data_IF_728063663663
#
_entry.id   IF_728063663663
#
_cell.length_a   1.000
_cell.length_b   1.000
_cell.length_c   1.000
_cell.angle_alpha   90.00
_cell.angle_beta   90.00
_cell.angle_gamma   90.00
#
_symmetry.space_group_name_H-M   'P 1'
#
loop_
_entity.id
_entity.type
_entity.pdbx_description
1 polymer ?
#
# COMPACT_ATOMS: atom_id res chain seq x y z
N UNK A 1 32.83 -2.07 11.84
CA UNK A 1 31.91 -1.67 11.43
C UNK A 1 30.43 -2.86 11.13
N UNK A 2 29.77 -2.79 11.47
CA UNK A 2 28.88 -4.53 11.68
C UNK A 2 28.53 -4.37 9.89
N UNK A 3 28.30 -5.65 9.97
CA UNK A 3 28.57 -6.30 8.36
C UNK A 3 27.11 -5.62 7.39
N UNK A 4 27.08 -5.09 7.01
CA UNK A 4 26.04 -5.00 5.93
C UNK A 4 25.52 -6.55 5.54
N UNK A 5 23.79 -6.16 5.88
CA UNK A 5 22.93 -7.25 5.30
C UNK A 5 22.59 -6.90 3.58
N UNK A 6 23.08 -8.24 3.17
CA UNK A 6 22.13 -8.14 1.52
C UNK A 6 20.98 -9.05 1.02
N UNK A 7 19.87 -8.59 0.78
CA UNK A 7 18.71 -9.70 0.55
C UNK A 7 18.56 -9.31 -1.12
N UNK A 8 17.93 -9.86 -1.53
CA UNK A 8 17.20 -10.05 -2.75
C UNK A 8 15.67 -9.89 -2.59
N UNK A 9 15.10 -8.98 -3.55
CA UNK A 9 13.41 -8.76 -3.63
C UNK A 9 12.88 -8.48 -5.04
N UNK A 10 11.80 -9.71 -4.52
CA UNK A 10 10.70 -9.04 -5.95
C UNK A 10 10.67 -8.18 -6.46
N UNK A 11 9.60 -8.30 -7.76
CA UNK A 11 8.86 -6.52 -7.79
C UNK A 11 7.74 -6.14 -7.13
N UNK A 12 7.66 -7.12 -5.76
CA UNK A 12 6.74 -6.21 -4.82
C UNK A 12 7.55 -5.90 -3.28
N UNK A 13 9.22 -5.78 -3.32
CA UNK A 13 9.85 -5.53 -2.35
C UNK A 13 8.96 -6.45 -0.91
N UNK A 14 9.33 -7.98 -1.87
CA UNK A 14 8.98 -9.42 -0.75
C UNK A 14 10.46 -9.91 -0.73
N UNK A 15 11.20 -10.23 0.10
CA UNK A 15 12.34 -10.64 0.21
C UNK A 15 12.26 -12.39 -0.14
N UNK A 16 13.41 -12.96 -1.16
CA UNK A 16 13.77 -13.97 -1.75
C UNK A 16 14.64 -14.76 -1.63
N UNK A 17 14.67 -16.11 -1.31
CA UNK A 17 15.50 -16.71 -0.52
C UNK A 17 17.26 -16.78 -1.68
N UNK A 18 17.15 -16.27 -2.95
CA UNK A 18 18.33 -15.86 -3.50
C UNK A 18 17.87 -14.62 -5.06
N UNK A 19 18.97 -14.60 -5.45
CA UNK A 19 18.81 -13.41 -6.39
C UNK A 19 18.13 -14.10 -7.73
N UNK A 20 17.66 -15.23 -7.56
CA UNK A 20 16.83 -15.61 -9.07
C UNK A 20 15.40 -15.02 -8.67
N UNK A 21 14.80 -14.27 -9.97
CA UNK A 21 13.89 -13.91 -10.18
C UNK A 21 13.65 -12.02 -9.05
N UNK A 22 15.29 -11.86 -8.78
CA UNK A 22 15.21 -11.04 -7.62
C UNK A 22 14.75 -9.58 -9.29
N UNK A 23 14.20 -8.57 -8.66
CA UNK A 23 13.98 -6.93 -9.34
C UNK A 23 14.83 -6.45 -8.55
N UNK A 24 15.25 -6.16 -7.54
CA UNK A 24 16.12 -5.46 -6.68
C UNK A 24 17.02 -6.14 -5.67
N UNK A 25 18.03 -5.49 -5.36
CA UNK A 25 19.16 -5.86 -4.59
C UNK A 25 19.10 -4.85 -3.26
N UNK A 26 19.00 -5.15 -1.58
CA UNK A 26 18.89 -4.33 -0.82
C UNK A 26 19.84 -4.24 0.23
N UNK A 27 20.72 -3.57 0.37
CA UNK A 27 22.07 -3.34 1.43
C UNK A 27 21.48 -2.69 2.69
N UNK A 28 21.35 -3.29 3.49
CA UNK A 28 20.79 -2.79 5.38
C UNK A 28 22.22 -2.68 6.25
N UNK A 29 22.88 -1.16 6.48
CA UNK A 29 23.85 -0.81 7.32
C UNK A 29 23.35 -0.13 8.67
N UNK A 30 23.41 -1.13 9.61
CA UNK A 30 22.71 -1.11 10.91
C UNK A 30 24.09 0.10 11.18
N UNK A 31 23.57 1.36 12.37
CA UNK A 31 24.43 2.64 12.65
C UNK A 31 24.48 2.44 14.52
N UNK A 32 23.53 1.41 14.61
CA UNK A 32 23.11 0.68 16.03
C UNK A 32 22.51 -0.64 16.15
N UNK A 33 22.03 -0.85 17.41
CA UNK A 33 21.10 -2.11 17.35
C UNK A 33 20.05 -2.00 16.92
N UNK A 34 19.25 -0.95 16.57
CA UNK A 34 17.98 -0.90 15.95
C UNK A 34 17.37 0.13 14.89
N UNK A 35 18.85 1.35 14.57
CA UNK A 35 18.62 2.10 13.43
C UNK A 35 19.46 2.18 12.86
N UNK A 36 19.27 2.40 11.28
CA UNK A 36 20.37 2.28 10.20
C UNK A 36 20.17 3.36 8.76
N UNK A 37 20.65 2.71 7.67
CA UNK A 37 20.25 3.23 7.00
C UNK A 37 20.28 1.82 5.67
N UNK A 38 19.13 2.00 5.03
CA UNK A 38 18.75 0.77 3.91
C UNK A 38 18.70 1.68 2.17
N UNK A 39 19.42 0.24 1.54
CA UNK A 39 19.88 0.62 -0.02
C UNK A 39 19.20 0.19 -0.49
N UNK A 40 18.22 0.43 -1.54
CA UNK A 40 17.43 -0.42 -2.57
C UNK A 40 17.87 -0.37 -3.92
N UNK A 41 18.73 -0.92 -4.88
CA UNK A 41 19.43 -1.42 -5.97
C UNK A 41 18.66 -1.88 -6.97
N UNK A 42 18.28 -1.05 -8.24
CA UNK A 42 17.97 -1.85 -9.43
C UNK A 42 19.30 -2.86 -9.42
N UNK A 43 19.36 -3.80 -10.40
CA UNK A 43 19.42 -5.26 -11.16
C UNK A 43 21.01 -4.77 -11.78
N UNK A 44 20.64 -3.22 -12.16
CA UNK A 44 21.39 -2.41 -13.40
C UNK A 44 23.03 -1.89 -12.16
N UNK A 45 22.31 -2.58 -10.86
CA UNK A 45 23.62 -1.77 -9.79
C UNK A 45 23.45 -0.18 -9.32
N UNK A 46 22.34 0.95 -10.01
CA UNK A 46 22.10 2.06 -9.60
C UNK A 46 20.84 1.80 -8.57
N UNK A 47 21.34 2.50 -7.72
CA UNK A 47 20.71 2.89 -6.35
C UNK A 47 18.99 3.48 -7.34
N UNK A 48 18.35 2.80 -6.22
CA UNK A 48 16.57 3.07 -6.42
C UNK A 48 16.16 3.88 -5.14
N UNK A 49 16.21 2.94 -3.89
CA UNK A 49 16.23 4.04 -3.00
C UNK A 49 17.05 4.32 -1.82
N UNK A 50 16.86 4.86 -0.79
CA UNK A 50 17.96 5.15 0.33
C UNK A 50 17.12 5.79 1.51
N UNK A 51 16.71 5.15 2.56
CA UNK A 51 16.08 5.48 3.61
C UNK A 51 16.70 5.58 4.89
N UNK A 52 16.69 6.32 5.67
CA UNK A 52 17.10 6.31 7.21
C UNK A 52 16.16 6.41 8.15
N UNK A 53 16.32 5.29 9.33
CA UNK A 53 15.71 4.55 10.01
C UNK A 53 16.14 4.91 11.38
N UNK A 54 15.20 5.00 12.30
CA UNK A 54 15.60 5.32 13.55
C UNK A 54 15.38 3.88 13.98
N UNK A 55 14.16 3.66 13.60
CA UNK A 55 14.00 1.66 13.98
C UNK A 55 13.51 1.10 12.34
N UNK A 56 14.70 0.29 12.25
CA UNK A 56 14.39 -0.40 10.95
C UNK A 56 13.33 -1.30 10.79
N UNK A 57 13.35 -2.37 12.04
CA UNK A 57 11.98 -3.26 12.50
C UNK A 57 10.74 -3.55 12.45
N UNK A 58 10.46 -2.06 12.89
CA UNK A 58 9.33 -1.39 13.57
C UNK A 58 9.21 -0.41 11.97
N UNK A 59 10.19 -0.06 10.77
CA UNK A 59 9.83 0.98 10.00
C UNK A 59 9.51 2.05 10.31
N UNK A 60 10.41 2.70 11.18
CA UNK A 60 10.52 4.36 11.58
C UNK A 60 11.67 4.95 11.01
N UNK A 61 11.29 5.80 10.18
CA UNK A 61 11.61 6.55 9.37
C UNK A 61 12.14 7.69 10.17
N UNK A 62 13.18 8.18 10.32
CA UNK A 62 14.00 8.99 11.29
C UNK A 62 15.32 10.07 10.18
N UNK A 63 14.36 11.14 9.24
CA UNK A 63 15.70 11.36 7.96
C UNK A 63 15.37 11.95 6.82
N UNK A 64 15.93 11.02 5.99
CA UNK A 64 15.36 11.20 4.41
C UNK A 64 15.06 10.09 3.95
N UNK A 65 13.80 9.87 3.00
CA UNK A 65 13.65 8.87 2.05
C UNK A 65 13.69 9.37 0.50
N UNK A 66 14.58 9.09 -0.20
CA UNK A 66 14.92 9.31 -1.16
C UNK A 66 14.39 8.05 -2.51
N UNK A 67 14.52 8.08 -3.58
CA UNK A 67 13.96 6.94 -4.76
C UNK A 67 14.69 7.65 -5.67
N UNK A 68 14.78 7.19 -6.63
CA UNK A 68 15.30 7.19 -8.24
C UNK A 68 15.05 6.41 -9.54
N UNK A 69 14.72 7.03 -10.28
CA UNK A 69 14.60 6.27 -11.49
C UNK A 69 15.32 5.60 -12.11
N UNK A 70 14.94 4.55 -12.72
CA UNK A 70 16.54 4.08 -13.39
C UNK A 70 17.29 4.78 -14.16
N UNK A 71 16.94 5.94 -14.50
CA UNK A 71 17.67 7.02 -15.72
C UNK A 71 18.92 8.16 -14.40
N UNK A 72 18.58 7.72 -13.11
CA UNK A 72 19.46 8.31 -12.13
C UNK A 72 18.63 9.66 -11.86
N UNK A 73 17.51 9.69 -12.47
CA UNK A 73 16.89 11.17 -11.75
C UNK A 73 16.39 11.14 -10.08
N UNK A 74 16.01 11.72 -9.72
CA UNK A 74 15.40 11.78 -8.33
C UNK A 74 14.19 11.46 -8.85
N UNK A 75 12.77 10.70 -7.96
CA UNK A 75 11.67 10.42 -7.79
C UNK A 75 11.11 11.18 -6.86
N UNK A 76 11.28 10.81 -5.67
CA UNK A 76 10.93 11.38 -4.78
C UNK A 76 11.95 11.71 -3.30
N UNK A 77 11.83 13.21 -2.89
CA UNK A 77 12.38 13.63 -1.78
C UNK A 77 11.38 13.33 -0.49
N UNK A 78 11.61 12.95 0.32
CA UNK A 78 10.81 13.51 1.50
C UNK A 78 11.41 13.42 2.86
N UNK A 79 10.81 14.02 3.71
CA UNK A 79 11.28 14.81 5.05
C UNK A 79 10.56 13.48 6.25
N UNK A 80 11.16 12.96 7.68
CA UNK A 80 10.21 11.98 8.20
C UNK A 80 11.06 12.84 9.51
N UNK A 81 10.13 12.48 10.71
CA UNK A 81 10.68 12.91 12.01
C UNK A 81 9.86 11.70 13.13
N UNK A 82 10.92 11.05 13.25
CA UNK A 82 10.09 9.72 14.42
C UNK A 82 8.94 9.32 13.44
N UNK A 83 9.26 8.80 12.32
CA UNK A 83 8.00 8.31 11.11
C UNK A 83 7.00 8.61 10.58
N UNK A 84 6.92 10.09 11.08
CA UNK A 84 6.01 10.67 10.69
C UNK A 84 6.12 11.74 9.51
N UNK A 85 5.76 12.03 8.62
CA UNK A 85 6.09 12.85 8.02
C UNK A 85 6.33 14.58 8.29
N UNK A 86 7.55 15.08 8.16
CA UNK A 86 7.88 16.50 9.16
C UNK A 86 8.71 16.92 7.90
N UNK A 87 8.82 18.79 7.39
CA UNK A 87 9.46 19.25 6.62
C UNK A 87 8.65 18.93 5.14
N UNK A 88 9.86 18.68 3.82
CA UNK A 88 9.67 18.72 2.55
C UNK A 88 9.29 17.65 1.78
N UNK A 89 7.91 17.53 1.19
CA UNK A 89 8.48 16.37 0.14
C UNK A 89 8.21 16.90 -1.54
N UNK A 90 9.43 16.25 -2.04
CA UNK A 90 9.36 16.64 -3.82
C UNK A 90 8.87 15.32 -4.10
N UNK A 91 8.39 15.63 -5.69
CA UNK A 91 8.44 14.20 -6.50
C UNK A 91 8.38 14.79 -7.64
N UNK A 92 9.68 14.15 -8.76
CA UNK A 92 10.17 14.77 -9.81
C UNK A 92 9.24 13.84 -11.35
N UNK A 93 9.22 14.29 -12.08
CA UNK A 93 9.20 13.78 -13.80
C UNK A 93 10.42 12.79 -13.76
N UNK A 94 10.82 12.15 -14.98
CA UNK A 94 11.66 11.41 -15.21
C UNK A 94 12.56 12.15 -16.00
N UNK A 95 11.89 13.13 -16.60
CA UNK A 95 13.13 14.71 -16.99
C UNK A 95 13.70 15.24 -16.11
N UNK A 96 13.40 15.27 -14.88
CA UNK A 96 13.95 15.46 -13.62
C UNK A 96 13.24 17.54 -13.29
N UNK A 97 11.75 17.51 -14.19
CA UNK A 97 10.91 18.94 -13.29
C UNK A 97 10.49 18.01 -12.65
N UNK A 98 10.38 19.29 -11.70
CA UNK A 98 9.51 19.09 -10.12
C UNK A 98 7.83 18.67 -10.92
N UNK A 99 7.54 17.94 -10.09
CA UNK A 99 6.06 17.59 -9.84
C UNK A 99 5.26 18.08 -9.06
N UNK A 100 5.73 17.81 -7.87
CA UNK A 100 4.80 17.63 -6.69
C UNK A 100 5.99 18.73 -5.62
N UNK A 101 5.27 19.33 -5.21
CA UNK A 101 6.12 20.72 -3.61
C UNK A 101 4.38 19.99 -2.35
N UNK A 102 5.37 19.42 -1.36
CA UNK A 102 4.48 20.25 -0.39
C UNK A 102 5.66 19.80 1.03
N UNK A 103 4.88 21.03 1.72
CA UNK A 103 5.26 20.78 3.31
C UNK A 103 4.33 20.18 4.09
N UNK A 104 4.95 19.71 5.34
CA UNK A 104 4.34 19.02 6.16
C UNK A 104 5.06 19.27 7.20
N UNK A 105 4.25 19.37 8.40
CA UNK A 105 4.05 19.32 9.67
C UNK A 105 3.36 18.51 11.01
N UNK A 106 3.89 17.81 11.76
CA UNK A 106 3.31 16.49 11.98
C UNK A 106 3.03 15.45 11.40
N UNK A 107 3.01 15.43 10.50
CA UNK A 107 2.10 14.76 9.51
C UNK A 107 0.98 15.22 9.04
N UNK A 108 0.90 16.47 9.20
CA UNK A 108 -0.02 17.39 8.59
C UNK A 108 0.18 18.00 7.51
N UNK A 109 -0.40 17.99 6.16
CA UNK A 109 0.00 18.74 4.81
C UNK A 109 -0.51 20.16 5.03
N UNK A 110 0.83 20.89 5.31
CA UNK A 110 0.57 23.07 5.29
C UNK A 110 0.31 23.39 4.09
N UNK A 111 1.47 22.91 3.26
CA UNK A 111 1.21 23.74 1.96
C UNK A 111 1.35 22.59 0.70
N UNK A 112 0.62 22.25 -0.49
CA UNK A 112 0.61 21.40 -1.60
C UNK A 112 0.85 22.27 -3.62
N UNK A 113 1.71 22.21 -3.99
CA UNK A 113 1.28 22.46 -5.37
C UNK A 113 1.65 21.26 -5.91
N UNK A 114 0.75 21.48 -7.63
CA UNK A 114 1.33 20.42 -8.18
C UNK A 114 1.62 21.20 -9.76
N UNK A 115 2.78 20.60 -10.43
CA UNK A 115 2.93 21.29 -11.81
C UNK A 115 2.96 20.13 -12.92
N UNK A 116 2.68 20.50 -14.11
CA UNK A 116 2.56 19.55 -15.30
C UNK A 116 3.92 19.60 -15.79
N UNK A 117 4.00 18.56 -16.40
CA UNK A 117 5.55 18.10 -17.16
C UNK A 117 6.45 19.36 -17.87
N UNK A 118 5.62 20.26 -18.12
CA UNK A 118 6.22 21.83 -18.72
C UNK A 118 6.58 22.38 -17.69
N UNK A 119 6.25 22.45 -16.56
CA UNK A 119 6.42 23.05 -15.34
C UNK A 119 5.45 23.82 -14.69
N UNK A 120 4.68 23.72 -15.46
CA UNK A 120 3.37 24.75 -15.21
C UNK A 120 1.96 24.36 -14.29
N UNK A 121 2.43 25.31 -13.19
CA UNK A 121 1.53 24.97 -11.87
C UNK A 121 0.55 24.78 -11.87
N UNK A 122 -0.54 23.72 -12.02
CA UNK A 122 -1.39 23.14 -11.91
C UNK A 122 -2.50 22.99 -10.88
N UNK A 123 -4.07 22.87 -10.70
CA UNK A 123 -4.94 22.15 -9.38
C UNK A 123 -4.46 21.27 -8.72
N UNK A 124 -4.13 21.48 -7.17
CA UNK A 124 -3.23 20.48 -6.36
C UNK A 124 -4.37 19.84 -6.58
N UNK A 125 -3.99 18.08 -6.52
CA UNK A 125 -5.01 17.06 -6.24
C UNK A 125 -3.75 15.91 -5.28
N UNK A 126 -4.68 15.47 -4.01
CA UNK A 126 -4.16 14.17 -3.43
C UNK A 126 -2.83 13.24 -4.53
N UNK A 127 -1.79 12.96 -4.07
CA UNK A 127 -1.14 12.34 -4.22
C UNK A 127 -2.27 10.86 -4.53
N UNK A 128 -2.65 10.15 -3.42
CA UNK A 128 -3.17 8.90 -2.87
C UNK A 128 -4.33 8.93 -2.71
N UNK A 129 -5.23 8.33 -3.07
CA UNK A 129 -6.77 8.34 -2.33
C UNK A 129 -7.11 7.07 -2.27
N UNK A 130 -7.85 6.59 -1.43
CA UNK A 130 -8.23 5.14 -1.33
C UNK A 130 -9.70 5.04 -1.83
N UNK A 131 -10.11 3.57 -2.26
CA UNK A 131 -11.44 3.72 -2.39
C UNK A 131 -12.39 4.06 -1.20
N UNK A 132 -13.50 4.61 -1.97
CA UNK A 132 -14.60 4.76 -0.21
C UNK A 132 -15.98 4.40 -0.97
N UNK A 133 -16.47 3.25 0.15
CA UNK A 133 -17.80 3.00 0.17
C UNK A 133 -18.57 3.61 0.72
N UNK A 134 -19.74 3.57 -0.02
CA UNK A 134 -21.00 4.64 0.19
C UNK A 134 -21.47 4.69 1.60
N UNK A 135 -21.61 5.43 2.63
CA UNK A 135 -22.09 5.64 3.91
C UNK A 135 -20.48 4.96 4.50
N UNK A 136 -19.28 4.73 4.05
CA UNK A 136 -17.96 4.44 4.92
C UNK A 136 -18.08 2.99 5.08
N UNK A 137 -17.14 2.69 5.88
CA UNK A 137 -16.93 1.69 6.35
C UNK A 137 -17.88 0.85 7.49
N UNK A 138 -18.20 1.54 8.05
CA UNK A 138 -19.88 1.14 8.96
C UNK A 138 -21.13 0.34 7.73
N UNK A 139 -21.18 0.95 7.06
CA UNK A 139 -22.03 0.79 5.97
C UNK A 139 -21.53 -0.46 5.10
N UNK A 140 -20.49 -0.35 4.75
CA UNK A 140 -19.73 -1.52 4.16
C UNK A 140 -19.92 -3.07 4.91
N UNK A 141 -19.35 -3.11 6.19
CA UNK A 141 -19.46 -4.12 6.97
C UNK A 141 -21.17 -4.70 7.74
N UNK A 142 -22.20 -3.72 7.36
CA UNK A 142 -23.39 -3.89 7.25
C UNK A 142 -24.09 -4.47 6.22
N UNK A 143 -23.74 -4.11 4.73
CA UNK A 143 -23.87 -4.73 3.69
C UNK A 143 -23.53 -6.22 3.51
N UNK A 144 -22.25 -6.33 3.79
CA UNK A 144 -21.53 -7.41 3.78
C UNK A 144 -22.59 -8.48 4.86
N UNK A 145 -22.84 -8.09 5.99
CA UNK A 145 -23.39 -8.97 6.83
C UNK A 145 -24.85 -9.27 6.81
N UNK A 146 -26.06 -8.23 5.87
CA UNK A 146 -27.18 -8.46 5.36
C UNK A 146 -26.72 -9.14 4.10
N UNK A 147 -26.00 -9.14 3.15
CA UNK A 147 -26.05 -10.27 2.27
C UNK A 147 -25.17 -11.45 2.30
N UNK A 148 -24.62 -11.67 3.56
CA UNK A 148 -23.79 -12.96 3.81
C UNK A 148 -25.00 -14.01 4.29
N UNK A 149 -25.61 -15.18 3.47
CA UNK A 149 -26.17 -16.39 3.49
C UNK A 149 -26.00 -17.13 4.32
N UNK A 150 -25.83 -17.75 5.65
CA UNK A 150 -25.24 -18.57 6.31
C UNK A 150 -25.26 -19.90 5.67
N UNK A 151 -24.70 -20.63 5.14
CA UNK A 151 -24.88 -22.32 4.31
C UNK A 151 -25.29 -22.97 5.16
N UNK A 152 -26.64 -23.53 5.12
CA UNK A 152 -27.35 -24.65 5.95
C UNK A 152 -26.46 -25.73 6.64
N UNK A 153 -25.99 -26.54 5.61
CA UNK A 153 -24.72 -27.57 6.20
C UNK A 153 -23.61 -26.82 7.12
N UNK A 154 -23.46 -25.66 6.38
CA UNK A 154 -22.45 -25.14 8.00
C UNK A 154 -22.63 -24.87 9.32
N UNK A 155 -23.94 -24.43 9.27
CA UNK A 155 -25.18 -24.30 10.38
C UNK A 155 -25.14 -25.53 11.23
N UNK A 156 -25.90 -26.81 10.60
CA UNK A 156 -26.24 -27.69 11.08
C UNK A 156 -24.87 -28.38 11.45
N UNK A 157 -23.47 -27.92 11.26
CA UNK A 157 -22.59 -28.61 11.85
C UNK A 157 -21.95 -27.54 12.96
N UNK A 158 -22.59 -26.25 12.99
CA UNK A 158 -21.89 -25.66 13.84
C UNK A 158 -20.87 -24.93 13.65
N UNK A 159 -20.50 -24.66 12.51
CA UNK A 159 -18.80 -24.56 11.58
C UNK A 159 -19.20 -22.84 11.79
N UNK A 160 -18.78 -21.90 13.24
CA UNK A 160 -18.37 -20.70 13.08
C UNK A 160 -17.06 -20.00 13.15
N UNK A 161 -17.23 -18.81 12.86
CA UNK A 161 -15.53 -18.52 12.64
C UNK A 161 -15.69 -17.00 11.47
N UNK A 162 -14.21 -17.12 11.02
CA UNK A 162 -14.19 -15.19 10.06
C UNK A 162 -13.35 -16.45 8.88
N UNK A 163 -14.01 -15.60 7.99
CA UNK A 163 -13.75 -15.65 6.24
C UNK A 163 -13.30 -14.25 6.12
N UNK A 164 -11.61 -14.42 5.18
CA UNK A 164 -11.08 -12.94 4.82
C UNK A 164 -11.26 -13.31 2.94
N UNK A 165 -11.87 -12.42 2.61
CA UNK A 165 -12.17 -12.10 1.29
C UNK A 165 -10.75 -11.39 1.19
N UNK A 166 -9.96 -11.54 -0.08
CA UNK A 166 -9.68 -10.39 -0.69
C UNK A 166 -10.55 -9.93 -2.42
N UNK A 167 -10.28 -8.58 -2.64
CA UNK A 167 -10.73 -8.67 -3.82
C UNK A 167 -10.40 -7.22 -4.40
N UNK A 168 -10.82 -6.72 -6.04
CA UNK A 168 -9.94 -5.52 -6.02
C UNK A 168 -11.11 -4.84 -6.78
N UNK A 169 -11.20 -3.74 -6.12
CA UNK A 169 -11.77 -2.20 -6.75
C UNK A 169 -11.27 -1.63 -7.47
N UNK A 170 -11.64 -1.95 -8.76
CA UNK A 170 -11.67 -1.56 -9.85
C UNK A 170 -11.26 0.19 -10.07
N UNK A 171 -11.10 0.28 -11.46
CA UNK A 171 -11.20 2.38 -11.60
C UNK A 171 -12.44 2.64 -11.70
N UNK A 172 -13.39 1.68 -12.18
CA UNK A 172 -14.94 2.03 -11.94
C UNK A 172 -15.73 2.22 -10.82
N UNK A 173 -14.86 1.52 -9.69
CA UNK A 173 -15.42 1.24 -8.21
C UNK A 173 -15.89 -0.02 -8.34
N UNK A 174 -15.42 -1.12 -9.29
CA UNK A 174 -16.44 -2.24 -9.27
C UNK A 174 -15.54 -2.95 -8.47
N UNK A 175 -16.53 -4.09 -8.01
CA UNK A 175 -15.63 -5.24 -7.35
C UNK A 175 -15.19 -6.47 -8.58
N UNK A 176 -14.21 -6.85 -8.26
CA UNK A 176 -13.66 -7.85 -9.29
C UNK A 176 -12.34 -8.67 -8.44
N UNK A 177 -12.32 -9.88 -8.84
CA UNK A 177 -11.01 -10.83 -8.72
C UNK A 177 -11.27 -11.26 -7.27
N UNK A 178 -11.95 -11.93 -6.80
CA UNK A 178 -12.11 -12.24 -5.17
C UNK A 178 -11.69 -13.39 -5.66
N UNK A 179 -10.70 -13.34 -4.17
CA UNK A 179 -10.25 -14.86 -3.77
C UNK A 179 -10.41 -14.80 -2.37
N UNK A 180 -10.47 -16.02 -1.72
CA UNK A 180 -10.10 -16.73 0.13
C UNK A 180 -8.77 -16.21 0.26
N UNK A 181 -8.80 -15.43 1.18
CA UNK A 181 -7.21 -15.15 2.04
C UNK A 181 -6.91 -15.74 3.19
N UNK A 182 -8.22 -16.32 4.08
CA UNK A 182 -8.25 -17.23 5.10
C UNK A 182 -9.46 -17.56 5.06
N UNK A 183 -9.26 -18.77 5.15
CA UNK A 183 -11.06 -19.63 6.07
C UNK A 183 -11.10 -20.74 7.05
N UNK A 184 -11.48 -20.66 7.73
CA UNK A 184 -12.34 -22.14 8.62
C UNK A 184 -12.07 -22.92 8.03
N UNK A 185 -13.16 -23.11 7.02
CA UNK A 185 -14.00 -23.97 6.65
C UNK A 185 -14.51 -23.89 5.20
N UNK A 186 -14.33 -24.42 4.00
CA UNK A 186 -14.33 -24.38 2.43
C UNK A 186 -16.31 -24.12 2.22
N UNK A 187 -16.80 -24.67 3.54
CA UNK A 187 -18.65 -24.62 3.62
C UNK A 187 -18.95 -23.21 3.40
N UNK A 188 -17.99 -22.04 4.33
CA UNK A 188 -17.90 -20.73 4.22
C UNK A 188 -17.63 -20.05 3.16
N UNK A 189 -16.49 -20.37 1.89
CA UNK A 189 -15.97 -19.92 1.02
C UNK A 189 -17.10 -19.18 0.15
N UNK A 190 -18.32 -19.73 -0.65
CA UNK A 190 -18.84 -18.99 -1.57
C UNK A 190 -19.93 -18.30 -1.32
N UNK A 191 -20.65 -18.71 0.38
CA UNK A 191 -21.24 -17.82 1.24
C UNK A 191 -20.65 -15.99 0.68
N UNK A 192 -19.15 -16.04 1.40
CA UNK A 192 -18.20 -15.13 1.88
C UNK A 192 -18.00 -14.48 0.48
N UNK A 193 -17.59 -15.38 -0.63
CA UNK A 193 -17.22 -14.20 -1.83
C UNK A 193 -19.17 -13.86 -3.14
N UNK A 194 -19.71 -14.48 -2.03
CA UNK A 194 -21.44 -14.03 -2.60
C UNK A 194 -21.44 -12.73 -2.09
N UNK A 195 -21.54 -12.37 -0.97
CA UNK A 195 -21.79 -11.48 0.18
C UNK A 195 -21.33 -10.40 -0.34
N UNK A 196 -19.67 -10.63 -0.86
CA UNK A 196 -18.69 -9.54 -1.22
C UNK A 196 -19.03 -8.49 -2.69
N UNK A 197 -19.77 -10.12 -3.55
CA UNK A 197 -19.99 -9.58 -5.50
C UNK A 197 -20.99 -8.75 -5.56
N UNK A 198 -21.79 -8.86 -4.29
CA UNK A 198 -23.16 -8.48 -4.14
C UNK A 198 -23.04 -7.09 -3.84
N UNK A 199 -21.85 -6.21 -3.64
CA UNK A 199 -21.73 -5.03 -2.78
C UNK A 199 -21.94 -3.87 -3.94
N UNK A 200 -22.51 -2.90 -3.44
CA UNK A 200 -22.69 -1.73 -4.60
C UNK A 200 -21.41 -1.09 -4.91
N UNK A 201 -20.88 -0.18 -6.13
CA UNK A 201 -19.95 0.34 -6.56
C UNK A 201 -18.88 1.25 -5.20
N UNK A 202 -17.99 0.83 -5.30
CA UNK A 202 -16.84 1.79 -4.49
C UNK A 202 -16.54 3.31 -5.30
N UNK A 203 -16.15 4.34 -4.53
CA UNK A 203 -16.19 5.54 -5.71
C UNK A 203 -14.35 4.89 -5.09
N UNK A 204 -13.90 4.91 -6.79
CA UNK A 204 -12.74 4.35 -6.89
C UNK A 204 -11.32 5.08 -6.64
N UNK A 205 -10.49 4.43 -6.26
CA UNK A 205 -9.15 4.86 -6.25
C UNK A 205 -8.36 5.43 -6.73
N UNK A 206 -7.33 6.42 -6.06
CA UNK A 206 -6.69 7.40 -7.30
C UNK A 206 -5.23 7.68 -6.96
N UNK A 207 -4.34 7.55 -8.35
CA UNK A 207 -2.91 7.94 -8.04
C UNK A 207 -3.09 9.26 -8.68
N UNK A 208 -2.67 10.65 -7.90
CA UNK A 208 -2.39 11.86 -8.85
C UNK A 208 -3.62 12.21 -9.56
N UNK A 209 -5.09 12.13 -8.64
CA UNK A 209 -6.13 12.13 -9.38
C UNK A 209 -6.38 11.46 -10.72
N UNK A 210 -5.96 10.34 -10.87
CA UNK A 210 -6.56 8.88 -11.57
C UNK A 210 -6.75 7.89 -11.20
N UNK A 211 -8.00 7.63 -11.80
CA UNK A 211 -8.44 6.26 -11.09
C UNK A 211 -7.71 5.21 -11.36
N UNK A 212 -7.37 4.55 -10.09
CA UNK A 212 -6.25 2.76 -10.25
C UNK A 212 -7.22 1.82 -9.73
N UNK A 213 -6.66 0.51 -9.89
CA UNK A 213 -7.13 -0.33 -9.52
C UNK A 213 -6.85 -0.40 -7.95
N UNK A 214 -7.17 -1.06 -7.09
CA UNK A 214 -6.64 -1.15 -5.60
C UNK A 214 -7.00 -2.24 -4.78
N UNK A 215 -6.59 -3.14 -4.31
CA UNK A 215 -6.57 -4.48 -3.34
C UNK A 215 -7.18 -4.43 -2.04
N UNK A 216 -8.10 -4.56 -1.90
CA UNK A 216 -8.81 -4.25 -0.73
C UNK A 216 -8.70 -6.35 0.07
N UNK A 217 -9.11 -6.15 1.38
CA UNK A 217 -9.25 -7.14 2.29
C UNK A 217 -10.83 -6.84 3.53
N UNK A 218 -11.44 -8.05 3.34
CA UNK A 218 -12.72 -7.52 4.74
C UNK A 218 -12.53 -8.95 5.48
N UNK A 219 -12.33 -9.07 6.49
CA UNK A 219 -13.26 -10.20 7.35
C UNK A 219 -14.68 -10.10 7.25
N UNK A 220 -15.49 -11.53 6.79
CA UNK A 220 -16.56 -11.78 6.99
C UNK A 220 -17.03 -12.90 8.33
N UNK A 221 -17.88 -12.31 9.39
CA UNK A 221 -18.09 -13.32 10.20
C UNK A 221 -18.78 -13.99 10.64
N UNK A 222 -18.99 -15.76 10.51
CA UNK A 222 -19.98 -16.37 10.42
C UNK A 222 -20.41 -16.87 11.85
N UNK A 223 -21.65 -16.37 12.41
CA UNK A 223 -21.88 -16.66 14.31
C UNK A 223 -23.11 -17.28 13.95
N UNK A 224 -23.59 -18.44 14.65
CA UNK A 224 -25.12 -18.94 14.89
C UNK A 224 -25.44 -18.15 16.49
N UNK A 225 -26.54 -17.53 16.21
CA UNK A 225 -27.11 -16.80 17.66
C UNK A 225 -28.38 -17.72 17.73
#
# INVERSE_FOLDING_TARGET
MPPIKVEYLDSTFAVLPSAQGAFYRRETEYKDSVGGEVRDYFLSGKLQSRCLYEHIRNAIVHGTFQNWYENGTTEWYQEFKHGVQNGITKQFYPNGKLKRYELYASGKRTLGKLYDVNGKQIKFVEYKILPTYEGGVQKLLQDIKERTVYPEVARRQFIEGKVIVAFVVDKNGAVKNLRIVESISPLLNDAAMDAVRKLDLFTPGKIDGVPVEVYYTVPITFQIF
#
